data_IF_777231227755
#
_entry.id   IF_777231227755
#
_cell.length_a   1.000
_cell.length_b   1.000
_cell.length_c   1.000
_cell.angle_alpha   90.00
_cell.angle_beta   90.00
_cell.angle_gamma   90.00
#
_symmetry.space_group_name_H-M   'P 1'
#
loop_
_entity.id
_entity.type
_entity.pdbx_description
1 polymer ?
#
# COMPACT_ATOMS: atom_id res chain seq x y z
N UNK A 1 -9.29 2.51 9.49
CA UNK A 1 -7.90 1.80 9.20
C UNK A 1 -8.56 1.20 7.75
N UNK A 2 -7.11 1.12 7.13
CA UNK A 2 -7.52 0.60 5.81
C UNK A 2 -6.99 -0.86 5.47
N UNK A 3 -6.72 -2.38 5.34
CA UNK A 3 -6.06 -3.38 5.06
C UNK A 3 -5.83 -3.95 4.02
N UNK A 4 -4.99 -3.95 3.09
CA UNK A 4 -5.03 -4.66 1.86
C UNK A 4 -4.07 -5.98 1.57
N UNK A 5 -4.77 -6.93 1.63
CA UNK A 5 -4.46 -8.21 1.70
C UNK A 5 -3.90 -8.82 -0.02
N UNK A 6 -2.73 -9.27 -0.10
CA UNK A 6 -2.32 -10.15 -1.57
C UNK A 6 -2.77 -10.82 -1.61
N UNK A 7 -2.91 -11.33 -2.89
CA UNK A 7 -3.55 -12.82 -2.67
C UNK A 7 -2.47 -12.96 -4.01
N UNK A 8 -1.76 -14.25 -3.69
CA UNK A 8 -0.59 -14.73 -4.89
C UNK A 8 -1.53 -15.86 -5.63
N UNK A 9 -1.72 -16.30 -6.33
CA UNK A 9 -2.26 -17.73 -7.30
C UNK A 9 -0.72 -17.88 -8.04
N UNK A 10 -0.43 -19.19 -8.30
CA UNK A 10 0.29 -19.53 -9.10
C UNK A 10 -0.04 -19.17 -10.45
N UNK A 11 -0.98 -19.28 -10.78
CA UNK A 11 -1.65 -18.96 -12.53
C UNK A 11 -2.38 -17.72 -13.00
N UNK A 12 -2.30 -16.88 -11.82
CA UNK A 12 -2.53 -15.57 -12.03
C UNK A 12 -1.63 -14.08 -11.78
N UNK A 13 -1.55 -12.59 -12.23
CA UNK A 13 -1.52 -12.37 -11.81
C UNK A 13 -1.44 -11.45 -9.96
N UNK A 14 -0.49 -11.54 -9.35
CA UNK A 14 -0.75 -10.75 -8.10
C UNK A 14 -2.03 -9.50 -7.81
N UNK A 15 -2.55 -9.83 -6.85
CA UNK A 15 -3.80 -9.07 -6.54
C UNK A 15 -3.76 -8.69 -4.93
N UNK A 16 -4.15 -7.21 -4.92
CA UNK A 16 -4.20 -7.06 -3.72
C UNK A 16 -6.01 -6.79 -3.56
N UNK A 17 -6.97 -7.25 -2.19
CA UNK A 17 -7.84 -6.24 -1.74
C UNK A 17 -8.25 -5.63 -0.81
N UNK A 18 -8.60 -4.74 -0.78
CA UNK A 18 -8.87 -3.32 0.30
C UNK A 18 -9.93 -3.87 1.03
N UNK A 19 -10.17 -3.14 2.06
CA UNK A 19 -10.73 -3.69 3.45
C UNK A 19 -10.66 -2.48 4.32
N UNK A 20 -11.96 -1.67 4.52
CA UNK A 20 -12.05 -0.66 5.73
C UNK A 20 -12.88 -0.71 7.30
N UNK A 21 -13.17 -2.37 7.03
CA UNK A 21 -14.02 -2.75 8.17
C UNK A 21 -14.63 -3.79 7.66
N UNK A 22 -15.57 -4.64 8.17
CA UNK A 22 -16.59 -5.93 8.08
C UNK A 22 -17.37 -5.43 7.39
N UNK A 23 -17.50 -5.52 6.30
CA UNK A 23 -18.61 -5.57 4.83
C UNK A 23 -17.74 -6.04 3.38
N UNK A 24 -18.25 -5.59 2.46
CA UNK A 24 -17.91 -5.70 1.03
C UNK A 24 -16.42 -5.00 0.99
N UNK A 25 -15.90 -5.34 0.09
CA UNK A 25 -14.48 -4.81 -0.32
C UNK A 25 -14.23 -3.17 -0.65
N UNK A 26 -13.75 -2.29 -0.18
CA UNK A 26 -13.21 -0.91 -0.55
C UNK A 26 -13.30 -0.51 -2.50
N UNK A 27 -11.74 -1.87 -2.38
CA UNK A 27 -11.23 -1.83 -3.71
C UNK A 27 -10.74 -2.96 -3.99
N UNK A 28 -10.56 -3.35 -4.89
CA UNK A 28 -9.33 -4.37 -5.27
C UNK A 28 -8.47 -3.77 -6.50
N UNK A 29 -6.96 -4.40 -6.54
CA UNK A 29 -5.94 -3.82 -7.36
C UNK A 29 -5.26 -5.38 -8.33
N UNK A 30 -5.10 -4.83 -9.52
CA UNK A 30 -4.51 -6.45 -9.96
C UNK A 30 -3.35 -5.34 -10.87
N UNK A 31 -2.56 -6.41 -10.96
CA UNK A 31 -0.97 -6.42 -12.10
C UNK A 31 -1.16 -6.37 -13.30
N UNK A 32 -1.05 -5.37 -13.97
CA UNK A 32 -1.36 -5.98 -15.33
C UNK A 32 0.60 -5.71 -15.89
N UNK A 33 0.87 -7.36 -15.95
CA UNK A 33 2.30 -7.51 -16.49
C UNK A 33 2.87 -7.27 -17.75
N UNK A 34 1.74 -6.87 -18.58
CA UNK A 34 2.40 -5.91 -20.03
C UNK A 34 2.66 -4.49 -19.67
N UNK A 35 2.03 -3.80 -19.10
CA UNK A 35 2.50 -2.49 -18.78
C UNK A 35 2.97 -2.04 -18.05
N UNK A 36 3.70 -2.71 -16.60
CA UNK A 36 4.12 -2.08 -15.60
C UNK A 36 2.68 -1.10 -14.49
N UNK A 37 1.60 -1.61 -15.33
CA UNK A 37 0.58 -0.36 -14.65
C UNK A 37 -0.72 -1.44 -13.67
N UNK A 38 -0.75 -0.83 -12.43
CA UNK A 38 -1.45 -1.83 -11.96
C UNK A 38 -3.46 -0.71 -11.67
N UNK A 39 -4.47 -2.08 -11.99
CA UNK A 39 -5.61 -0.79 -12.15
C UNK A 39 -6.24 -1.59 -10.19
N UNK A 40 -6.56 -0.65 -9.94
CA UNK A 40 -7.21 -0.36 -8.71
C UNK A 40 -8.55 -0.04 -9.02
N UNK A 41 -9.73 -0.98 -8.72
CA UNK A 41 -10.97 -0.68 -9.17
C UNK A 41 -11.85 -0.37 -7.52
N UNK A 42 -12.68 0.35 -7.49
CA UNK A 42 -13.75 0.84 -6.04
C UNK A 42 -14.79 0.01 -6.03
N UNK A 43 -15.48 0.06 -5.33
CA UNK A 43 -16.37 -0.63 -4.91
C UNK A 43 -17.50 -0.20 -5.74
N UNK A 44 -17.84 1.70 -5.94
CA UNK A 44 -18.39 1.93 -7.03
C UNK A 44 -18.12 2.20 -8.02
N UNK A 45 -16.98 1.03 -9.03
CA UNK A 45 -16.41 0.56 -10.20
C UNK A 45 -16.05 1.87 -10.94
N UNK A 46 -15.26 2.95 -10.07
CA UNK A 46 -14.34 3.77 -10.29
C UNK A 46 -12.76 3.19 -10.42
N UNK A 47 -12.05 3.60 -11.40
CA UNK A 47 -10.50 3.30 -12.01
C UNK A 47 -9.91 3.90 -11.28
N UNK A 48 -8.65 3.85 -10.50
CA UNK A 48 -7.03 4.40 -11.04
C UNK A 48 -6.15 3.81 -11.21
N UNK A 49 -5.37 4.52 -12.14
CA UNK A 49 -4.18 3.31 -12.40
C UNK A 49 -3.27 3.71 -11.68
N UNK A 50 -2.19 2.92 -11.66
CA UNK A 50 -0.84 3.18 -11.13
C UNK A 50 0.27 2.64 -11.63
N UNK A 51 0.96 3.40 -12.48
CA UNK A 51 2.01 3.48 -13.77
C UNK A 51 3.22 3.31 -12.70
N UNK A 52 3.70 2.19 -12.54
CA UNK A 52 5.37 1.77 -11.08
C UNK A 52 6.15 1.63 -12.39
N UNK A 53 6.94 2.74 -12.10
CA UNK A 53 8.55 1.83 -13.16
C UNK A 53 9.51 1.92 -11.70
N UNK A 54 10.66 1.22 -11.80
CA UNK A 54 11.63 1.29 -10.79
C UNK A 54 12.90 2.18 -10.58
N UNK A 55 12.39 3.18 -11.59
CA UNK A 55 13.62 4.69 -11.42
C UNK A 55 12.88 5.80 -11.35
N UNK A 56 11.78 5.84 -11.90
CA UNK A 56 10.80 6.82 -12.22
C UNK A 56 9.78 7.31 -11.37
N UNK A 57 9.27 8.36 -11.26
CA UNK A 57 8.21 8.96 -9.87
C UNK A 57 6.94 7.96 -10.26
N UNK A 58 6.00 7.57 -9.25
CA UNK A 58 5.19 6.69 -9.49
C UNK A 58 3.68 7.22 -9.96
N UNK A 59 2.87 7.48 -11.27
CA UNK A 59 1.67 8.64 -11.77
C UNK A 59 0.64 7.66 -11.31
N UNK A 60 -0.30 8.58 -10.74
CA UNK A 60 -1.32 7.90 -10.62
C UNK A 60 -2.22 8.33 -11.47
N UNK A 61 -3.58 8.05 -11.98
CA UNK A 61 -4.37 8.47 -13.05
C UNK A 61 -5.53 7.92 -12.44
N UNK A 62 -6.80 8.67 -13.09
CA UNK A 62 -7.91 8.52 -12.96
C UNK A 62 -8.36 7.16 -14.54
N UNK A 63 -9.77 6.52 -14.44
CA UNK A 63 -9.74 5.26 -15.68
C UNK A 63 -9.76 6.48 -16.81
N UNK A 64 -10.36 7.98 -16.91
CA UNK A 64 -10.09 8.32 -17.54
C UNK A 64 -9.15 9.02 -18.69
N UNK A 65 -7.73 8.78 -17.83
CA UNK A 65 -6.40 9.47 -17.86
C UNK A 65 -6.48 10.87 -17.13
N UNK A 66 -7.47 11.25 -16.48
CA UNK A 66 -7.34 12.27 -15.89
C UNK A 66 -6.13 12.39 -14.79
N UNK A 67 -4.83 13.27 -14.44
CA UNK A 67 -4.04 13.16 -13.05
C UNK A 67 -4.66 13.39 -12.07
N UNK A 68 -4.33 12.58 -11.37
CA UNK A 68 -4.48 12.56 -9.62
C UNK A 68 -3.36 13.07 -9.12
N UNK A 69 -2.10 12.91 -9.31
CA UNK A 69 -1.03 13.26 -8.44
C UNK A 69 0.26 11.81 -8.98
N UNK A 70 1.52 12.06 -8.09
CA UNK A 70 2.84 11.59 -8.23
C UNK A 70 3.18 11.29 -7.06
N UNK A 71 3.67 9.85 -6.80
CA UNK A 71 4.88 9.97 -5.63
C UNK A 71 5.97 9.77 -5.74
N UNK A 72 6.86 11.29 -5.97
CA UNK A 72 8.18 11.47 -5.79
C UNK A 72 9.29 10.22 -5.18
N UNK A 73 9.91 9.45 -5.52
CA UNK A 73 10.86 8.81 -4.90
C UNK A 73 12.10 9.12 -4.44
N UNK A 74 12.97 9.51 -3.68
CA UNK A 74 14.26 9.72 -3.43
C UNK A 74 14.58 8.70 -1.85
N UNK A 75 15.59 9.32 -1.22
CA UNK A 75 15.45 8.75 0.55
C UNK A 75 14.43 8.82 0.95
N UNK A 76 14.07 9.29 0.74
CA UNK A 76 12.16 9.38 1.49
C UNK A 76 10.87 9.73 0.70
N UNK A 77 9.87 9.07 0.04
CA UNK A 77 9.11 9.34 -0.48
C UNK A 77 7.73 10.95 -0.77
N UNK A 78 7.74 11.42 -1.36
CA UNK A 78 6.78 12.52 -1.32
C UNK A 78 5.77 12.32 -2.31
N UNK A 79 4.66 12.07 -1.63
CA UNK A 79 3.32 11.95 -2.83
C UNK A 79 2.86 13.72 -2.70
N UNK A 80 2.40 14.19 -4.30
CA UNK A 80 2.28 15.03 -4.73
C UNK A 80 0.68 15.47 -5.09
N UNK A 81 -0.09 16.56 -5.39
CA UNK A 81 -1.48 16.33 -5.92
C UNK A 81 -1.10 16.53 -7.54
N UNK A 82 -2.08 16.27 -8.74
CA UNK A 82 -1.59 17.01 -9.36
C UNK A 82 -2.06 18.60 -9.96
N UNK A 83 -2.18 19.25 -8.91
CA UNK A 83 -2.49 20.67 -8.31
C UNK A 83 -1.03 21.04 -8.29
N UNK A 84 -0.05 20.61 -7.89
CA UNK A 84 0.86 20.62 -7.22
C UNK A 84 1.26 20.99 -5.57
N UNK A 85 0.08 20.43 -4.81
CA UNK A 85 0.27 20.78 -3.42
C UNK A 85 0.70 18.96 -3.14
N UNK A 86 1.87 19.00 -2.05
CA UNK A 86 2.10 18.18 -1.32
C UNK A 86 0.57 17.29 -0.16
N UNK A 87 0.74 16.05 -0.37
CA UNK A 87 -0.73 15.57 0.19
C UNK A 87 -0.07 14.63 1.34
N UNK A 88 1.41 14.35 1.43
CA UNK A 88 2.45 13.56 2.45
C UNK A 88 3.60 12.93 1.83
N UNK A 89 4.72 13.04 3.17
CA UNK A 89 5.57 12.17 2.96
C UNK A 89 5.28 11.04 3.63
N UNK A 90 6.49 10.14 3.11
CA UNK A 90 6.33 8.81 3.61
C UNK A 90 8.31 8.78 4.29
N UNK A 91 8.11 8.51 5.42
CA UNK A 91 9.31 8.28 6.19
C UNK A 91 9.83 7.01 6.77
N UNK A 92 10.70 6.19 6.89
CA UNK A 92 11.24 5.63 7.97
C UNK A 92 10.69 6.09 9.27
N UNK A 93 9.82 4.77 10.23
CA UNK A 93 9.49 4.76 11.53
C UNK A 93 10.61 5.52 12.41
N UNK A 94 10.63 6.35 12.91
CA UNK A 94 12.08 6.57 13.77
C UNK A 94 12.66 5.24 14.88
N UNK A 95 11.57 5.07 15.84
CA UNK A 95 11.60 4.26 16.60
C UNK A 95 10.79 2.80 16.64
N UNK A 96 10.88 2.29 15.97
CA UNK A 96 10.38 1.30 15.40
C UNK A 96 11.36 0.16 15.30
N UNK A 97 11.84 -0.75 15.66
CA UNK A 97 12.52 -1.72 15.00
C UNK A 97 12.31 -2.40 14.12
N UNK A 98 13.10 -2.23 13.22
CA UNK A 98 12.85 -3.14 11.73
C UNK A 98 12.73 -4.81 12.23
N UNK A 99 11.59 -4.88 11.99
CA UNK A 99 11.59 -7.10 11.67
C UNK A 99 11.52 -7.30 10.78
N UNK A 100 11.50 -9.07 10.34
CA UNK A 100 11.65 -9.19 9.11
C UNK A 100 9.72 -9.77 9.13
N UNK A 101 9.33 -9.15 9.73
CA UNK A 101 7.38 -9.50 10.04
C UNK A 101 6.77 -8.62 9.26
N UNK A 102 7.45 -7.02 9.15
CA UNK A 102 6.93 -6.20 8.33
C UNK A 102 7.96 -5.02 9.09
N UNK A 103 7.93 -3.99 7.96
CA UNK A 103 8.13 -2.62 7.86
C UNK A 103 7.55 -1.31 7.82
N UNK A 104 7.40 -0.51 8.35
CA UNK A 104 6.42 0.68 9.43
C UNK A 104 7.40 1.92 8.35
N UNK A 105 6.19 2.80 7.79
CA UNK A 105 6.71 4.21 7.43
C UNK A 105 5.17 4.78 8.37
N UNK A 106 6.42 6.04 8.32
CA UNK A 106 5.50 7.25 9.01
C UNK A 106 4.62 8.20 7.95
N UNK A 107 3.51 8.24 8.31
CA UNK A 107 3.48 9.54 6.98
C UNK A 107 3.07 10.84 7.74
N UNK A 108 3.45 11.87 7.04
CA UNK A 108 3.92 13.09 7.49
C UNK A 108 2.84 13.95 6.66
N UNK A 109 2.00 15.05 7.07
CA UNK A 109 1.70 16.05 6.63
C UNK A 109 2.40 17.26 5.87
N UNK A 110 2.51 18.15 5.08
CA UNK A 110 3.15 19.48 4.28
C UNK A 110 3.81 19.90 5.82
N UNK A 111 3.79 20.07 6.28
CA UNK A 111 3.95 20.19 8.05
C UNK A 111 4.89 19.90 8.82
N UNK A 112 4.84 18.51 8.26
CA UNK A 112 5.61 17.75 9.08
C UNK A 112 5.07 17.00 10.26
N UNK A 113 3.75 17.19 10.39
CA UNK A 113 2.81 16.70 11.37
C UNK A 113 2.51 15.05 10.97
N UNK A 114 2.30 14.16 12.09
CA UNK A 114 2.01 12.77 11.69
C UNK A 114 0.48 12.93 11.43
N UNK A 115 0.13 12.12 10.13
CA UNK A 115 -0.99 12.08 9.91
C UNK A 115 -1.31 10.57 9.72
N UNK A 116 -0.51 10.19 9.99
CA UNK A 116 -0.86 8.39 9.69
C UNK A 116 0.65 7.57 9.81
N UNK A 117 0.49 6.15 9.69
CA UNK A 117 1.34 5.21 9.23
C UNK A 117 0.88 4.35 8.55
N UNK A 118 1.75 3.68 7.32
CA UNK A 118 2.05 2.37 6.57
C UNK A 118 2.48 1.37 6.88
N UNK A 119 2.10 0.35 6.91
CA UNK A 119 3.04 -1.10 7.94
C UNK A 119 2.63 -2.02 6.19
N UNK A 120 3.86 -2.41 5.64
CA UNK A 120 4.21 -3.66 4.54
C UNK A 120 4.82 -4.93 5.21
N UNK A 121 3.63 -5.87 5.29
CA UNK A 121 3.27 -6.75 6.10
C UNK A 121 4.24 -7.60 5.19
N UNK A 122 5.17 -8.31 6.10
CA UNK A 122 5.60 -9.79 5.05
C UNK A 122 5.97 -11.42 5.59
N UNK A 123 5.48 -11.61 6.92
CA UNK A 123 5.07 -12.41 7.20
C UNK A 123 3.99 -12.54 8.33
N UNK A 124 3.47 -13.67 8.13
CA UNK A 124 1.73 -13.55 9.13
C UNK A 124 1.96 -12.86 10.61
N UNK A 125 3.30 -13.51 11.30
CA UNK A 125 3.57 -12.56 12.38
C UNK A 125 3.16 -11.45 12.13
N UNK A 126 3.78 -10.68 10.98
CA UNK A 126 3.54 -9.08 11.15
C UNK A 126 1.80 -8.24 11.08
N UNK A 127 1.23 -9.58 10.68
CA UNK A 127 -0.41 -9.23 10.87
C UNK A 127 -0.45 -8.55 12.38
N UNK A 128 -0.18 -10.00 13.02
CA UNK A 128 -0.42 -9.87 14.59
C UNK A 128 0.05 -8.32 15.80
N UNK A 129 1.33 -8.26 14.92
CA UNK A 129 1.95 -7.11 15.62
C UNK A 129 1.55 -5.54 15.63
N UNK A 130 -0.11 -5.25 15.33
CA UNK A 130 -0.61 -4.11 15.21
C UNK A 130 -2.29 -4.02 15.72
N UNK A 131 -2.60 -5.49 16.41
CA UNK A 131 -3.82 -5.28 16.67
C UNK A 131 -3.75 -5.71 18.56
N UNK A 132 -3.98 -4.55 19.00
CA UNK A 132 -4.12 -4.55 20.18
C UNK A 132 -5.92 -5.17 21.19
N UNK A 133 -5.89 -6.71 20.80
CA UNK A 133 -6.95 -7.68 21.02
C UNK A 133 -7.95 -7.51 19.87
N UNK A 134 -8.64 -8.69 20.18
CA UNK A 134 -9.64 -9.87 19.59
C UNK A 134 -9.70 -9.95 18.16
N UNK A 135 -9.52 -9.43 17.34
CA UNK A 135 -9.74 -9.97 15.60
C UNK A 135 -8.72 -10.86 15.34
N UNK A 136 -7.57 -11.45 15.94
CA UNK A 136 -6.90 -11.83 15.51
C UNK A 136 -7.30 -13.46 14.85
N UNK A 137 -8.51 -14.11 15.16
CA UNK A 137 -9.25 -15.34 14.86
C UNK A 137 -9.28 -15.44 13.68
N UNK A 138 -10.01 -14.18 13.20
CA UNK A 138 -10.31 -14.62 11.58
C UNK A 138 -8.90 -14.73 10.46
N UNK A 139 -7.40 -14.92 10.90
CA UNK A 139 -6.73 -14.19 9.75
C UNK A 139 -5.36 -15.34 10.00
N UNK A 140 -5.88 -16.49 11.11
CA UNK A 140 -4.91 -17.57 10.89
C UNK A 140 -5.53 -18.64 10.06
N UNK A 141 -6.31 -18.69 9.27
CA UNK A 141 -7.00 -19.91 8.78
C UNK A 141 -6.80 -20.07 7.10
N UNK A 142 -5.97 -19.17 6.47
CA UNK A 142 -5.81 -19.74 5.21
C UNK A 142 -4.21 -19.65 4.47
N UNK A 143 -3.03 -19.73 5.84
CA UNK A 143 -1.57 -20.31 5.50
C UNK A 143 -1.08 -21.39 6.09
N UNK A 144 -1.41 -22.54 6.01
CA UNK A 144 -0.91 -23.54 6.18
C UNK A 144 -0.53 -23.66 4.22
N UNK A 145 0.64 -23.24 3.82
CA UNK A 145 1.31 -24.01 2.84
C UNK A 145 2.93 -23.65 3.43
N UNK A 146 3.48 -24.69 3.52
CA UNK A 146 4.95 -25.05 3.89
C UNK A 146 5.45 -24.89 2.41
N UNK A 147 6.09 -23.80 1.74
CA UNK A 147 7.12 -23.82 0.99
C UNK A 147 8.48 -23.06 1.21
N UNK A 148 9.66 -22.96 0.58
CA UNK A 148 10.93 -22.56 0.70
C UNK A 148 10.46 -20.68 0.81
N UNK A 149 10.82 -19.73 1.47
CA UNK A 149 10.71 -18.82 2.12
C UNK A 149 11.45 -17.50 0.55
N UNK A 150 10.45 -16.95 -0.51
CA UNK A 150 10.62 -16.16 -1.42
C UNK A 150 11.65 -15.25 -1.03
N UNK A 151 12.45 -14.44 -1.67
CA UNK A 151 12.88 -13.53 -1.14
C UNK A 151 11.81 -11.91 -2.09
N UNK A 152 11.39 -11.98 -0.54
CA UNK A 152 9.96 -11.46 -0.16
C UNK A 152 9.38 -11.05 -0.91
N UNK A 153 8.13 -12.22 -0.35
CA UNK A 153 6.79 -11.84 -0.83
C UNK A 153 5.97 -11.04 -0.21
N UNK A 154 5.30 -9.97 -0.65
CA UNK A 154 4.35 -9.02 0.75
C UNK A 154 3.00 -9.32 0.76
N UNK A 155 2.91 -9.92 2.26
CA UNK A 155 1.39 -10.43 2.09
C UNK A 155 0.26 -9.32 2.16
N UNK A 156 0.50 -8.47 2.30
CA UNK A 156 -0.48 -7.23 2.16
C UNK A 156 0.17 -5.77 2.87
N UNK A 157 -0.73 -4.77 3.37
CA UNK A 157 -0.59 -3.55 3.81
C UNK A 157 -1.98 -3.05 4.74
N UNK A 158 -1.08 -2.01 5.56
CA UNK A 158 -2.05 -1.28 6.57
C UNK A 158 -1.92 0.16 6.62
N UNK A 159 -2.65 0.41 6.18
CA UNK A 159 -3.23 1.93 6.44
C UNK A 159 -3.60 2.46 7.68
N UNK A 160 -3.18 3.02 8.36
CA UNK A 160 -3.92 3.66 9.62
C UNK A 160 -3.65 5.56 9.85
N UNK A 161 -4.83 5.87 9.12
CA UNK A 161 -4.62 7.28 9.48
C UNK A 161 -5.50 7.93 10.92
N UNK A 162 -4.91 9.45 11.55
CA UNK A 162 -5.43 10.03 12.88
C UNK A 162 -6.44 10.73 11.99
N UNK A 163 -6.93 11.13 10.78
CA UNK A 163 -8.09 11.87 10.37
C UNK A 163 -8.76 11.40 9.27
N UNK A 164 -10.00 11.57 8.72
CA UNK A 164 -10.70 11.61 7.88
C UNK A 164 -9.20 11.95 6.56
N UNK A 165 -9.39 10.87 5.62
CA UNK A 165 -9.18 10.99 4.55
C UNK A 165 -10.28 11.57 3.37
N UNK A 166 -9.55 12.50 2.55
CA UNK A 166 -10.37 13.10 1.48
C UNK A 166 -10.55 11.92 -0.19
N UNK A 167 -10.98 11.85 -1.17
CA UNK A 167 -10.76 11.33 -2.00
C UNK A 167 -9.44 10.85 -2.55
N UNK A 168 -8.84 11.86 -2.87
CA UNK A 168 -7.61 12.10 -3.61
C UNK A 168 -6.52 11.71 -2.96
N UNK A 169 -6.33 11.92 -1.67
CA UNK A 169 -5.46 11.29 -1.04
C UNK A 169 -5.54 9.80 -0.64
N UNK A 170 -6.82 9.45 -0.60
CA UNK A 170 -6.89 7.88 -0.29
C UNK A 170 -6.47 7.40 -1.72
N UNK A 171 -7.04 7.77 -2.68
CA UNK A 171 -6.31 7.33 -4.56
C UNK A 171 -5.03 7.09 -4.35
N UNK A 172 -4.21 8.00 -3.67
CA UNK A 172 -2.80 8.21 -3.44
C UNK A 172 -2.30 7.26 -2.68
N UNK A 173 -2.50 7.24 -1.36
CA UNK A 173 -2.37 5.97 -0.32
C UNK A 173 -2.77 4.63 -0.80
N UNK A 174 -3.81 4.77 -1.49
CA UNK A 174 -4.11 3.04 -2.10
C UNK A 174 -3.32 2.80 -3.02
N UNK A 175 -2.87 3.91 -3.88
CA UNK A 175 -2.14 3.58 -5.14
C UNK A 175 -0.24 3.88 -4.45
N UNK A 176 -0.22 3.46 -3.59
CA UNK A 176 1.51 3.73 -3.31
C UNK A 176 1.14 2.11 -2.54
N UNK A 177 0.45 1.77 -1.63
CA UNK A 177 -0.01 0.63 -1.21
C UNK A 177 0.10 -0.78 -1.96
N UNK A 178 -0.35 -0.64 -3.29
CA UNK A 178 -0.57 -1.63 -4.60
C UNK A 178 0.91 -1.16 -5.12
N UNK A 179 1.19 -0.28 -5.43
CA UNK A 179 3.08 -0.17 -5.90
C UNK A 179 4.46 -0.52 -4.70
N UNK A 180 4.03 -0.65 -3.56
CA UNK A 180 4.97 -1.41 -2.86
C UNK A 180 4.60 -2.74 -2.73
N UNK A 181 3.56 -3.38 -2.87
CA UNK A 181 3.12 -4.23 -2.07
C UNK A 181 2.98 -5.37 -3.33
N UNK A 182 2.68 -5.26 -4.92
CA UNK A 182 2.38 -5.68 -5.84
C UNK A 182 3.71 -5.34 -6.67
N UNK A 183 3.91 -3.94 -6.85
CA UNK A 183 4.89 -3.27 -8.26
C UNK A 183 6.19 -3.42 -7.18
N UNK A 184 6.24 -3.42 -5.92
CA UNK A 184 7.70 -4.21 -5.41
C UNK A 184 8.74 -2.90 -5.20
N UNK A 185 8.21 -1.83 -5.37
CA UNK A 185 8.64 -0.73 -5.18
C UNK A 185 8.99 -0.09 -3.65
N UNK A 186 10.38 0.64 -3.81
CA UNK A 186 10.85 0.73 -2.41
C UNK A 186 10.57 2.25 -2.14
N UNK A 187 9.92 2.46 -1.12
CA UNK A 187 9.30 4.15 -0.97
C UNK A 187 10.83 5.23 0.08
N UNK A 188 11.72 4.49 0.75
CA UNK A 188 12.43 4.95 1.18
C UNK A 188 13.85 4.50 0.91
N UNK A 189 14.99 4.78 1.48
CA UNK A 189 16.06 4.53 0.91
C UNK A 189 16.58 2.77 1.67
N UNK A 190 15.80 2.78 2.82
CA UNK A 190 15.94 1.61 3.62
C UNK A 190 15.20 0.70 3.76
N UNK A 191 14.36 0.40 2.48
CA UNK A 191 13.94 -0.65 1.81
C UNK A 191 14.38 -1.10 0.42
N UNK A 192 15.70 -0.51 0.27
CA UNK A 192 15.94 -1.52 -0.66
C UNK A 192 16.95 -2.18 -0.47
#
# INVERSE_FOLDING_TARGET
MIEGRVLHTTSTAPEITFRSGPGAPLATAVHNAASRKHRITYADKSVVWVESKPTDPTVITRGDGTAIGTVLRADTSTAVASTGGTLCHFLPHPDTPRTPDLFRLLLLDRSGNKTGRLEIIRTPAGWAMGYNGEDARDTTLWWDRTGPPLPVPILGTRLVMNRPIDRVERDILLAACVDMAIGLQPYVAVMK
#
